data_IF_348924057305
#
_entry.id   IF_348924057305
#
_cell.length_a   1.000
_cell.length_b   1.000
_cell.length_c   1.000
_cell.angle_alpha   90.00
_cell.angle_beta   90.00
_cell.angle_gamma   90.00
#
_symmetry.space_group_name_H-M   'P 1'
#
loop_
_entity.id
_entity.type
_entity.pdbx_description
1 polymer ?
#
# COMPACT_ATOMS: atom_id res chain seq x y z
N UNK A 1 41.47 15.81 -17.12
CA UNK A 1 40.58 15.95 -16.40
C UNK A 1 39.84 17.10 -16.61
N UNK A 2 38.56 16.80 -16.93
CA UNK A 2 37.09 17.39 -16.83
C UNK A 2 36.06 16.98 -17.49
N UNK A 3 35.32 16.00 -16.64
CA UNK A 3 33.73 16.53 -16.39
C UNK A 3 32.84 16.78 -17.75
N UNK A 4 32.05 15.66 -17.62
CA UNK A 4 31.07 15.76 -18.90
C UNK A 4 29.95 16.80 -18.06
N UNK A 5 29.16 17.99 -19.41
CA UNK A 5 28.17 18.69 -19.10
C UNK A 5 26.80 18.09 -18.45
N UNK A 6 26.03 18.68 -17.71
CA UNK A 6 24.51 18.16 -17.82
C UNK A 6 23.84 18.38 -18.92
N UNK A 7 22.92 17.12 -19.26
CA UNK A 7 22.03 17.00 -19.93
C UNK A 7 20.72 17.82 -19.56
N UNK A 8 20.99 18.95 -20.02
CA UNK A 8 19.28 19.58 -19.77
C UNK A 8 18.75 19.11 -21.14
N UNK A 9 17.15 19.40 -20.84
CA UNK A 9 15.96 18.54 -21.61
C UNK A 9 15.82 19.45 -23.12
N UNK A 10 16.91 19.99 -24.02
CA UNK A 10 17.00 20.41 -25.14
C UNK A 10 16.60 19.84 -26.34
N UNK A 11 17.20 18.19 -26.01
CA UNK A 11 17.68 17.28 -27.34
C UNK A 11 16.72 16.85 -27.54
N UNK A 12 15.02 16.47 -26.95
CA UNK A 12 14.07 15.39 -27.03
C UNK A 12 13.65 15.75 -28.27
N UNK A 13 13.70 16.70 -29.35
CA UNK A 13 12.82 16.99 -30.32
C UNK A 13 12.84 16.25 -31.59
N UNK A 14 13.23 15.04 -31.37
CA UNK A 14 12.41 14.02 -32.58
C UNK A 14 12.19 12.81 -32.01
N UNK A 15 11.36 12.15 -30.92
CA UNK A 15 11.46 10.93 -31.36
C UNK A 15 10.56 10.23 -32.54
N UNK A 16 11.38 9.42 -33.51
CA UNK A 16 10.33 9.20 -34.75
C UNK A 16 9.95 7.81 -34.35
N UNK A 17 9.21 7.55 -33.31
CA UNK A 17 8.09 6.80 -32.78
C UNK A 17 7.35 7.50 -32.57
N UNK A 18 7.25 8.24 -32.02
CA UNK A 18 5.64 9.14 -30.89
C UNK A 18 4.54 9.23 -32.01
N UNK A 19 4.56 9.60 -33.17
CA UNK A 19 3.83 10.33 -34.55
C UNK A 19 3.30 8.73 -34.80
N UNK A 20 3.93 7.83 -34.76
CA UNK A 20 3.54 6.08 -34.70
C UNK A 20 2.10 5.76 -34.07
N UNK A 21 3.09 5.92 -32.39
CA UNK A 21 2.81 5.59 -31.23
C UNK A 21 1.06 5.96 -31.09
N UNK A 22 1.20 7.94 -31.40
CA UNK A 22 -0.31 8.40 -31.70
C UNK A 22 -0.88 7.84 -32.98
N UNK A 23 -0.71 7.33 -33.84
CA UNK A 23 -0.79 6.94 -34.70
C UNK A 23 -1.81 5.34 -34.54
N UNK A 24 -1.30 5.15 -33.48
CA UNK A 24 -1.80 3.62 -33.18
C UNK A 24 -2.92 3.70 -32.18
N UNK A 25 -2.56 4.59 -31.36
CA UNK A 25 -3.53 4.89 -29.83
C UNK A 25 -4.94 5.77 -30.83
N UNK A 26 -4.77 6.14 -32.15
CA UNK A 26 -5.51 6.86 -32.92
C UNK A 26 -6.38 6.04 -33.71
N UNK A 27 -5.93 5.06 -33.27
CA UNK A 27 -6.27 3.67 -34.46
C UNK A 27 -7.91 3.22 -34.36
N UNK A 28 -8.48 4.01 -35.14
CA UNK A 28 -10.29 3.19 -34.57
C UNK A 28 -10.63 2.12 -35.67
N UNK A 29 -11.22 1.01 -35.06
CA UNK A 29 -11.82 0.42 -36.47
C UNK A 29 -12.73 1.12 -36.81
N UNK A 30 -12.75 1.41 -38.16
CA UNK A 30 -14.08 1.91 -38.53
C UNK A 30 -15.71 1.01 -38.74
N UNK A 31 -16.42 1.35 -37.97
CA UNK A 31 -17.66 0.97 -38.17
C UNK A 31 -18.69 1.50 -38.87
N UNK A 32 -19.09 0.70 -39.74
CA UNK A 32 -19.75 1.33 -40.96
C UNK A 32 -21.78 0.63 -40.98
N UNK A 33 -22.51 1.16 -40.65
CA UNK A 33 -24.17 0.63 -40.46
C UNK A 33 -23.99 0.07 -41.84
N UNK A 34 -25.68 -0.82 -41.94
CA UNK A 34 -25.92 -1.58 -42.40
C UNK A 34 -26.59 -0.25 -43.80
N UNK A 35 -26.50 0.84 -43.20
CA UNK A 35 -27.17 2.01 -43.88
C UNK A 35 -25.50 2.69 -44.69
N UNK A 36 -24.47 2.41 -44.48
CA UNK A 36 -23.36 3.02 -45.01
C UNK A 36 -22.80 4.20 -43.87
N UNK A 37 -23.46 4.62 -42.86
CA UNK A 37 -22.91 5.61 -42.56
C UNK A 37 -21.66 5.24 -41.70
N UNK A 38 -20.77 6.37 -41.30
CA UNK A 38 -19.52 5.93 -40.49
C UNK A 38 -19.32 6.81 -39.09
N UNK A 39 -19.57 5.55 -38.07
CA UNK A 39 -19.89 6.07 -36.70
C UNK A 39 -17.81 5.53 -35.95
N UNK A 40 -17.84 7.37 -35.63
CA UNK A 40 -16.54 6.94 -34.57
C UNK A 40 -16.02 5.27 -33.80
N UNK A 41 -15.58 4.81 -34.52
CA UNK A 41 -15.08 3.32 -33.50
C UNK A 41 -14.61 3.64 -32.52
N UNK A 42 -14.67 2.09 -31.39
CA UNK A 42 -13.88 2.27 -30.18
C UNK A 42 -12.26 2.48 -30.70
N UNK A 43 -11.11 2.97 -30.21
CA UNK A 43 -9.92 3.23 -29.82
C UNK A 43 -9.65 1.92 -29.13
N UNK A 44 -8.28 0.87 -29.35
CA UNK A 44 -7.91 0.36 -28.70
C UNK A 44 -7.59 0.49 -27.62
N UNK A 45 -7.14 1.78 -26.74
CA UNK A 45 -6.98 1.69 -25.64
C UNK A 45 -8.29 2.69 -24.68
N UNK A 46 -9.57 2.13 -25.52
CA UNK A 46 -10.45 3.25 -24.80
C UNK A 46 -11.03 2.14 -23.81
N UNK A 47 -10.58 0.67 -24.04
CA UNK A 47 -10.83 0.03 -23.23
C UNK A 47 -9.98 0.01 -22.28
N UNK A 48 -8.74 -0.08 -22.00
CA UNK A 48 -7.49 -0.06 -21.18
C UNK A 48 -8.15 0.83 -19.49
N UNK A 49 -8.09 0.46 -18.66
CA UNK A 49 -8.40 0.92 -17.33
C UNK A 49 -7.26 0.90 -16.50
N UNK A 50 -6.06 1.57 -16.04
CA UNK A 50 -5.32 1.57 -15.32
C UNK A 50 -5.31 1.09 -14.17
N UNK A 51 -4.39 -0.18 -13.57
CA UNK A 51 -4.98 -0.73 -12.87
C UNK A 51 -3.21 -0.71 -11.90
N UNK A 52 -3.16 0.59 -11.52
CA UNK A 52 -2.09 1.21 -10.55
C UNK A 52 -0.70 0.76 -11.14
N UNK A 53 -0.02 1.11 -10.29
CA UNK A 53 1.54 0.15 -10.14
C UNK A 53 1.55 -0.04 -9.17
N UNK A 54 1.38 -1.74 -8.77
CA UNK A 54 1.80 -2.90 -8.38
C UNK A 54 2.89 -3.30 -8.63
N UNK A 55 3.75 -3.54 -7.89
CA UNK A 55 4.72 -4.46 -8.29
C UNK A 55 3.66 -5.92 -7.74
N UNK A 56 4.62 -7.03 -9.07
CA UNK A 56 3.54 -8.31 -8.87
C UNK A 56 4.29 -8.94 -7.56
N UNK A 57 3.26 -9.85 -7.08
CA UNK A 57 2.89 -10.30 -5.61
C UNK A 57 2.56 -9.33 -4.55
N UNK A 58 2.46 -7.94 -4.84
CA UNK A 58 2.44 -6.80 -3.74
C UNK A 58 0.43 -6.45 -3.85
N UNK A 59 0.01 -6.49 -2.91
CA UNK A 59 -1.00 -6.40 -2.94
C UNK A 59 -2.37 -7.25 -3.22
N UNK A 60 -1.80 -8.56 -3.91
CA UNK A 60 -2.97 -10.11 -4.10
C UNK A 60 -3.16 -10.98 -2.92
N UNK A 61 -3.73 -11.21 -3.03
CA UNK A 61 -4.02 -12.63 -1.89
C UNK A 61 -3.70 -13.54 -2.46
N UNK A 62 -2.68 -14.49 -1.41
CA UNK A 62 -2.14 -15.66 -1.70
C UNK A 62 -3.33 -16.69 -1.77
N UNK A 63 -2.99 -17.59 -2.73
CA UNK A 63 -4.38 -19.14 -2.58
C UNK A 63 -4.39 -19.57 -1.26
N UNK A 64 -3.61 -19.57 -0.07
CA UNK A 64 -3.63 -20.12 1.17
C UNK A 64 -3.72 -19.02 1.88
N UNK A 65 -3.92 -18.10 1.81
CA UNK A 65 -4.75 -16.86 2.49
C UNK A 65 -6.08 -17.09 3.28
N UNK A 66 -6.34 -16.75 4.56
CA UNK A 66 -7.58 -17.20 5.37
C UNK A 66 -7.98 -19.01 4.97
N UNK A 67 -7.33 -19.89 4.88
CA UNK A 67 -7.67 -21.31 4.46
C UNK A 67 -7.37 -21.79 5.81
N UNK A 68 -8.17 -22.67 6.24
CA UNK A 68 -7.98 -23.52 7.50
C UNK A 68 -6.97 -24.39 7.29
N UNK A 69 -5.81 -24.38 7.98
CA UNK A 69 -4.54 -25.82 8.00
C UNK A 69 -4.46 -26.10 9.84
N UNK A 70 -4.55 -27.66 9.58
CA UNK A 70 -4.59 -28.33 10.42
C UNK A 70 -2.95 -28.40 10.88
N UNK A 71 -2.04 -28.60 11.86
CA UNK A 71 -0.73 -28.41 12.62
C UNK A 71 -0.78 -29.70 13.43
N UNK A 72 -0.52 -30.89 13.61
CA UNK A 72 -0.68 -32.01 14.39
C UNK A 72 0.18 -33.44 13.82
N UNK A 73 0.17 -34.54 15.08
CA UNK A 73 1.03 -35.18 15.09
C UNK A 73 -0.68 -36.54 14.42
N UNK A 74 -0.15 -36.88 13.71
CA UNK A 74 -0.96 -38.70 12.92
C UNK A 74 -1.27 -39.80 13.91
N UNK A 75 0.28 -39.74 14.22
CA UNK A 75 0.59 -40.95 15.11
C UNK A 75 -0.04 -41.39 16.46
N UNK A 76 -1.57 -41.92 16.12
CA UNK A 76 -2.40 -42.02 17.03
C UNK A 76 -1.38 -42.62 18.19
N UNK A 77 -0.46 -44.27 17.66
CA UNK A 77 -0.10 -44.99 18.40
C UNK A 77 0.60 -44.56 19.77
N UNK A 78 1.11 -43.50 19.75
CA UNK A 78 2.30 -42.59 20.65
C UNK A 78 1.44 -41.62 21.42
N UNK A 79 0.01 -41.56 20.96
CA UNK A 79 -0.68 -40.02 21.96
C UNK A 79 -1.42 -41.09 23.20
N UNK A 80 -1.67 -39.98 23.54
CA UNK A 80 -2.75 -40.53 25.19
C UNK A 80 -4.08 -41.06 24.65
N UNK A 81 -4.35 -41.65 24.76
CA UNK A 81 -6.22 -41.65 24.54
C UNK A 81 -6.23 -42.22 23.04
N UNK A 82 -5.24 -42.75 22.12
CA UNK A 82 -5.23 -43.22 21.05
C UNK A 82 -5.63 -42.36 20.02
N UNK A 83 -5.67 -40.84 20.35
CA UNK A 83 -6.23 -39.68 19.68
C UNK A 83 -5.80 -38.65 18.85
N UNK A 84 -5.85 -38.04 17.70
CA UNK A 84 -5.20 -36.98 16.92
C UNK A 84 -5.33 -35.67 17.91
N UNK A 85 -3.87 -35.18 17.69
CA UNK A 85 -3.95 -33.73 18.23
C UNK A 85 -3.24 -32.98 17.42
N UNK A 86 -4.22 -32.08 16.85
CA UNK A 86 -4.26 -31.05 15.78
C UNK A 86 -4.85 -29.41 16.46
N UNK A 87 -3.92 -28.48 16.14
CA UNK A 87 -3.92 -27.35 16.08
C UNK A 87 -4.46 -26.92 14.95
N UNK A 88 -5.68 -26.07 14.68
CA UNK A 88 -6.15 -25.57 13.70
C UNK A 88 -6.37 -23.83 13.91
N UNK A 89 -5.33 -23.69 12.70
CA UNK A 89 -4.96 -22.08 12.37
C UNK A 89 -5.64 -21.60 11.54
N UNK A 90 -5.78 -20.22 11.12
CA UNK A 90 -6.39 -19.66 9.72
C UNK A 90 -5.20 -19.11 9.46
N UNK A 91 -4.18 -20.19 8.43
CA UNK A 91 -3.26 -19.56 7.48
C UNK A 91 -3.47 -18.01 6.80
N UNK A 92 -2.67 -16.99 7.52
CA UNK A 92 -2.40 -15.35 6.65
C UNK A 92 -0.27 -15.28 6.17
N UNK A 93 -0.89 -14.75 5.10
CA UNK A 93 0.53 -14.10 4.40
C UNK A 93 1.12 -13.45 5.34
N UNK A 94 0.10 -12.97 6.17
CA UNK A 94 1.11 -11.85 7.05
C UNK A 94 2.07 -10.47 6.49
N UNK A 95 1.38 -10.28 5.78
CA UNK A 95 1.56 -9.13 4.19
C UNK A 95 0.85 -7.55 4.72
N UNK A 96 1.24 -6.12 4.47
CA UNK A 96 0.59 -5.00 4.77
C UNK A 96 -0.80 -5.36 3.54
N UNK A 97 -0.07 -5.46 2.82
CA UNK A 97 -0.81 -4.68 1.40
C UNK A 97 -2.09 -6.54 0.99
N UNK A 98 -2.42 -7.12 1.93
CA UNK A 98 -3.33 -8.39 1.24
C UNK A 98 -4.53 -7.85 1.87
N UNK A 99 -5.33 -7.94 1.02
CA UNK A 99 -6.69 -7.53 1.20
C UNK A 99 -7.20 -8.52 2.23
N UNK A 100 -7.24 -9.96 1.71
CA UNK A 100 -7.88 -11.01 3.18
C UNK A 100 -6.79 -10.62 4.30
N UNK A 101 -6.04 -10.71 4.35
CA UNK A 101 -5.35 -10.46 5.66
C UNK A 101 -4.57 -9.20 6.66
N UNK A 102 -4.89 -8.29 6.07
CA UNK A 102 -4.52 -7.03 6.73
C UNK A 102 -4.77 -6.93 7.96
N UNK A 103 -5.88 -7.17 8.06
CA UNK A 103 -6.14 -7.09 9.52
C UNK A 103 -5.43 -7.94 10.88
N UNK A 104 -5.20 -9.01 10.35
CA UNK A 104 -4.52 -9.86 11.36
C UNK A 104 -3.12 -9.25 11.33
N UNK A 105 -2.12 -8.58 9.83
CA UNK A 105 -1.41 -8.00 9.99
C UNK A 105 -1.48 -6.72 11.01
N UNK A 106 -2.15 -6.00 11.01
CA UNK A 106 -2.26 -4.79 12.02
C UNK A 106 -2.19 -5.47 13.46
N UNK A 107 -2.98 -5.95 13.66
CA UNK A 107 -3.32 -7.05 15.45
C UNK A 107 -1.73 -7.50 15.30
N UNK A 108 -0.96 -8.17 14.71
CA UNK A 108 0.21 -8.72 14.79
C UNK A 108 1.21 -7.27 15.69
N UNK A 109 0.99 -6.46 14.45
CA UNK A 109 1.96 -5.35 14.43
C UNK A 109 1.62 -3.96 16.30
N UNK A 110 0.70 -4.03 16.24
CA UNK A 110 0.10 -3.80 17.66
C UNK A 110 0.33 -4.56 18.80
N UNK A 111 0.14 -5.61 18.55
CA UNK A 111 0.67 -6.55 19.79
C UNK A 111 2.25 -6.29 19.84
N UNK A 112 2.81 -6.41 18.70
CA UNK A 112 4.39 -6.25 18.92
C UNK A 112 4.47 -4.94 19.84
N UNK A 113 4.29 -4.31 19.11
CA UNK A 113 4.36 -2.80 19.63
C UNK A 113 3.80 -2.44 21.36
N UNK A 114 2.74 -2.82 21.66
CA UNK A 114 2.18 -3.35 22.74
C UNK A 114 3.89 -4.17 24.20
N UNK A 115 3.78 -5.15 23.29
CA UNK A 115 4.87 -6.05 24.00
C UNK A 115 6.08 -5.37 23.95
N UNK A 116 6.92 -4.63 23.09
CA UNK A 116 7.64 -3.74 23.77
C UNK A 116 7.50 -2.45 24.42
N UNK A 117 6.64 -1.95 24.71
CA UNK A 117 6.43 -0.63 25.52
C UNK A 117 6.06 -1.61 26.91
N UNK A 118 5.42 -2.36 26.73
CA UNK A 118 5.08 -3.15 28.35
C UNK A 118 6.26 -3.45 28.87
N UNK A 119 7.55 -4.13 27.80
CA UNK A 119 8.62 -4.70 28.13
C UNK A 119 9.56 -3.29 28.63
N UNK A 120 9.12 -2.57 27.89
CA UNK A 120 10.28 -1.10 28.60
C UNK A 120 9.81 -0.31 29.55
N UNK A 121 8.81 -0.69 29.85
CA UNK A 121 7.78 0.38 30.82
C UNK A 121 7.75 -0.56 32.60
N UNK A 122 8.59 -2.18 32.21
CA UNK A 122 8.52 -2.54 33.56
C UNK A 122 9.44 -2.38 34.10
N UNK A 123 9.57 -1.76 35.16
CA UNK A 123 10.52 -1.53 35.87
C UNK A 123 10.66 0.16 35.96
N UNK A 124 10.50 0.79 35.21
CA UNK A 124 10.43 2.12 35.00
C UNK A 124 9.17 3.30 35.13
N UNK A 125 9.06 4.22 36.54
CA UNK A 125 8.63 5.36 36.95
C UNK A 125 8.82 6.41 35.84
N UNK A 126 7.66 6.18 34.76
CA UNK A 126 7.75 7.41 34.07
C UNK A 126 6.96 8.76 34.64
N UNK A 127 7.89 9.73 35.31
CA UNK A 127 7.15 11.09 35.32
C UNK A 127 6.88 11.74 34.08
N UNK A 128 5.90 11.48 33.34
CA UNK A 128 5.66 12.33 32.20
C UNK A 128 5.40 13.14 32.62
N UNK A 129 6.02 14.78 32.14
CA UNK A 129 5.83 16.06 32.17
C UNK A 129 5.30 16.50 30.85
N UNK A 130 3.98 16.61 31.23
CA UNK A 130 3.30 17.34 29.74
C UNK A 130 3.49 18.44 29.74
N UNK A 131 4.51 18.96 29.02
CA UNK A 131 4.96 20.79 28.72
C UNK A 131 3.73 20.97 27.49
N UNK A 132 3.18 21.56 28.13
CA UNK A 132 1.83 22.51 26.97
C UNK A 132 2.76 23.61 25.85
N UNK A 133 3.45 23.45 25.35
CA UNK A 133 3.68 24.74 24.69
C UNK A 133 3.01 25.50 23.60
N UNK A 134 1.54 25.87 24.34
CA UNK A 134 0.62 27.12 23.96
C UNK A 134 1.34 28.30 24.43
N UNK A 135 0.67 29.49 23.64
CA UNK A 135 0.79 30.84 24.41
C UNK A 135 0.08 30.45 25.29
N UNK A 136 0.38 30.99 26.38
CA UNK A 136 -1.05 31.61 27.76
C UNK A 136 -2.29 32.10 27.10
N UNK A 137 -3.47 31.66 27.33
CA UNK A 137 -4.71 32.18 26.15
C UNK A 137 -4.94 33.79 26.59
N UNK A 138 -4.82 34.25 27.47
CA UNK A 138 -5.05 35.84 28.01
C UNK A 138 -4.28 36.25 27.04
N UNK A 139 -2.79 36.17 26.40
CA UNK A 139 -1.79 36.78 25.83
C UNK A 139 -2.28 36.36 23.91
N UNK A 140 -2.74 35.02 23.72
CA UNK A 140 -2.81 34.58 22.40
C UNK A 140 -4.10 35.36 21.88
N UNK A 141 -4.92 35.85 22.50
CA UNK A 141 -6.32 36.23 22.58
C UNK A 141 -6.49 37.85 21.47
N UNK A 142 -4.78 38.21 22.09
CA UNK A 142 -4.42 39.60 21.46
C UNK A 142 -3.13 39.50 20.78
N UNK A 143 -2.81 38.12 20.36
CA UNK A 143 -1.97 38.69 19.14
C UNK A 143 -1.83 37.64 17.68
N UNK A 144 -1.53 38.96 16.38
CA UNK A 144 -1.89 38.24 15.38
C UNK A 144 -1.16 37.08 15.50
N UNK A 145 -1.53 36.23 14.09
CA UNK A 145 -1.71 35.12 13.40
C UNK A 145 0.01 34.99 13.17
N UNK A 146 0.82 35.97 13.34
CA UNK A 146 2.12 36.21 12.33
C UNK A 146 2.79 36.24 13.21
N UNK A 147 2.06 36.69 14.46
CA UNK A 147 2.96 36.52 16.23
C UNK A 147 3.24 34.83 16.82
N UNK A 148 1.51 34.86 16.48
CA UNK A 148 1.46 33.18 17.57
C UNK A 148 2.66 32.32 16.31
N UNK A 149 3.14 32.21 15.01
CA UNK A 149 3.70 31.49 14.77
C UNK A 149 5.24 31.40 15.24
N UNK A 150 5.46 33.01 15.78
CA UNK A 150 7.03 33.44 16.28
C UNK A 150 7.58 33.00 17.58
N UNK A 151 5.79 32.16 18.62
CA UNK A 151 5.89 32.04 19.77
C UNK A 151 7.13 31.35 20.68
N UNK A 152 7.70 30.06 19.44
CA UNK A 152 8.50 29.54 20.10
C UNK A 152 10.17 30.28 19.66
#
# INVERSE_FOLDING_TARGET
MKLYPALTQSNFENPNNFKNYVKSARATKIIVDEQGNIHKGETYWSRAYFDGFGLPAQGQAKPYCKKWVSWGCNNLKQHPKNKHYAEHEQKTCKIAHCPKCFESWINRQANRSTRRFSKFAQNKKFNFRHIILSPPPERAKHMSYDDLKKWL
#
